data_IF_912281561307
#
_entry.id   IF_912281561307
#
_cell.length_a   1.000
_cell.length_b   1.000
_cell.length_c   1.000
_cell.angle_alpha   90.00
_cell.angle_beta   90.00
_cell.angle_gamma   90.00
#
_symmetry.space_group_name_H-M   'P 1'
#
loop_
_entity.id
_entity.type
_entity.pdbx_description
1 polymer ?
#
# COMPACT_ATOMS: atom_id res chain seq x y z
N UNK A 1 62.40 32.00 13.03
CA UNK A 1 61.57 30.97 13.07
C UNK A 1 60.32 31.04 13.06
N UNK A 2 59.83 31.79 13.61
CA UNK A 2 58.45 32.07 13.87
C UNK A 2 57.57 32.72 12.58
N UNK A 3 57.96 33.71 11.62
CA UNK A 3 57.36 34.05 10.30
C UNK A 3 56.95 32.87 9.35
N UNK A 4 57.94 32.14 8.98
CA UNK A 4 57.58 30.96 8.33
C UNK A 4 56.30 29.72 8.56
N UNK A 5 56.39 29.82 9.81
CA UNK A 5 55.05 28.69 10.45
C UNK A 5 53.74 29.71 9.95
N UNK A 6 53.70 30.95 9.82
CA UNK A 6 52.54 31.76 9.46
C UNK A 6 52.16 31.78 8.05
N UNK A 7 53.57 31.10 6.97
CA UNK A 7 52.66 31.32 5.89
C UNK A 7 51.77 29.94 5.64
N UNK A 8 52.64 28.96 6.04
CA UNK A 8 52.12 27.18 6.19
C UNK A 8 50.98 27.04 6.32
N UNK A 9 50.55 27.99 7.46
CA UNK A 9 48.96 28.16 8.21
C UNK A 9 48.19 29.23 7.05
N UNK A 10 48.62 30.00 6.62
CA UNK A 10 47.52 30.48 5.64
C UNK A 10 47.76 29.47 4.16
N UNK A 11 48.31 28.86 3.64
CA UNK A 11 48.06 27.79 2.69
C UNK A 11 47.52 26.82 3.19
N UNK A 12 47.20 26.58 4.30
CA UNK A 12 46.23 25.08 4.82
C UNK A 12 45.10 25.67 5.01
N UNK A 13 44.71 27.28 5.27
CA UNK A 13 43.51 27.28 5.30
C UNK A 13 42.97 27.83 3.98
N UNK A 14 43.46 28.54 2.86
CA UNK A 14 43.37 28.66 1.35
C UNK A 14 43.20 26.84 0.85
N UNK A 15 43.88 26.14 1.22
CA UNK A 15 43.26 24.41 0.77
C UNK A 15 42.10 24.09 1.25
N UNK A 16 41.85 24.22 2.62
CA UNK A 16 40.65 23.92 3.02
C UNK A 16 39.08 24.51 2.39
N UNK A 17 39.30 26.19 2.69
CA UNK A 17 38.45 26.57 1.52
C UNK A 17 38.01 26.21 0.12
N UNK A 18 39.47 26.16 -0.49
CA UNK A 18 39.29 25.16 -1.96
C UNK A 18 38.37 24.36 -2.03
N UNK A 19 38.57 23.15 -0.63
CA UNK A 19 38.13 21.66 -0.62
C UNK A 19 36.28 22.12 -0.41
N UNK A 20 35.99 23.16 0.41
CA UNK A 20 34.67 23.27 0.81
C UNK A 20 33.98 24.01 -0.28
N UNK A 21 34.68 24.91 -2.03
CA UNK A 21 33.91 25.75 -2.64
C UNK A 21 33.76 24.55 -3.79
N UNK A 22 34.59 23.30 -3.64
CA UNK A 22 34.69 22.06 -4.62
C UNK A 22 33.09 21.13 -4.22
N UNK A 23 33.30 20.91 -2.67
CA UNK A 23 32.07 20.21 -2.46
C UNK A 23 30.86 21.03 -2.77
N UNK A 24 30.83 22.27 -2.96
CA UNK A 24 29.65 23.13 -2.77
C UNK A 24 28.79 22.93 -3.96
N UNK A 25 29.80 23.08 -5.10
CA UNK A 25 29.64 23.02 -6.77
C UNK A 25 29.12 21.58 -6.94
N UNK A 26 29.88 20.41 -5.96
CA UNK A 26 28.93 19.17 -6.16
C UNK A 26 28.07 18.73 -5.84
N UNK A 27 27.77 19.81 -4.67
CA UNK A 27 25.88 19.36 -4.55
C UNK A 27 25.61 20.51 -5.17
N UNK A 28 25.89 21.43 -5.38
CA UNK A 28 24.85 21.78 -6.60
C UNK A 28 24.37 21.73 -7.70
N UNK A 29 25.58 20.37 -8.37
CA UNK A 29 25.22 20.14 -9.49
C UNK A 29 24.60 18.83 -9.16
N UNK A 30 24.18 17.94 -7.80
CA UNK A 30 23.49 16.89 -7.87
C UNK A 30 21.68 17.39 -7.57
N UNK A 31 21.45 18.57 -7.11
CA UNK A 31 20.21 19.45 -6.62
C UNK A 31 20.01 19.52 -8.17
N UNK A 32 20.68 20.11 -9.16
CA UNK A 32 20.73 20.23 -10.57
C UNK A 32 19.92 19.08 -11.20
N UNK A 33 20.39 17.69 -11.17
CA UNK A 33 20.04 16.67 -11.48
C UNK A 33 18.79 16.44 -11.09
N UNK A 34 18.69 16.62 -9.72
CA UNK A 34 17.26 16.30 -9.26
C UNK A 34 15.83 17.03 -9.73
N UNK A 35 16.37 18.27 -9.50
CA UNK A 35 15.57 19.49 -10.38
C UNK A 35 14.49 19.16 -11.85
N UNK A 36 15.52 18.60 -12.76
CA UNK A 36 15.53 17.82 -14.10
C UNK A 36 14.37 16.88 -14.43
N UNK A 37 14.85 15.59 -13.40
CA UNK A 37 13.94 14.94 -13.66
C UNK A 37 12.56 14.96 -13.29
N UNK A 38 12.13 15.75 -12.00
CA UNK A 38 11.05 16.11 -11.21
C UNK A 38 10.22 16.42 -12.66
N UNK A 39 10.67 17.77 -13.79
CA UNK A 39 10.24 18.20 -14.89
C UNK A 39 9.97 17.05 -15.58
N UNK A 40 10.67 15.82 -15.91
CA UNK A 40 10.30 15.11 -16.99
C UNK A 40 8.42 14.15 -16.30
N UNK A 41 8.38 14.00 -15.31
CA UNK A 41 7.11 12.89 -14.75
C UNK A 41 5.99 13.77 -14.48
N UNK A 42 6.10 14.91 -15.20
CA UNK A 42 4.33 15.63 -15.58
C UNK A 42 3.97 15.83 -16.98
N UNK A 43 3.94 15.42 -17.71
CA UNK A 43 4.01 15.57 -18.89
C UNK A 43 3.05 13.73 -19.64
N UNK A 44 2.71 13.41 -18.76
CA UNK A 44 2.25 11.63 -18.66
C UNK A 44 1.00 11.83 -18.60
N UNK A 45 0.17 12.93 -17.88
CA UNK A 45 -1.42 12.87 -18.06
C UNK A 45 -2.36 13.09 -19.16
N UNK A 46 -2.25 11.17 -19.44
CA UNK A 46 -2.99 11.11 -20.29
C UNK A 46 -4.87 11.63 -20.38
N UNK A 47 -4.92 12.61 -20.77
CA UNK A 47 -6.52 13.16 -20.70
C UNK A 47 -7.50 12.11 -21.56
N UNK A 48 -8.41 11.33 -21.25
CA UNK A 48 -9.38 10.20 -21.43
C UNK A 48 -10.20 11.45 -21.85
N UNK A 49 -10.28 11.25 -23.13
CA UNK A 49 -11.65 11.64 -24.07
C UNK A 49 -12.82 10.71 -23.60
N UNK A 50 -13.74 11.84 -23.00
CA UNK A 50 -14.95 11.27 -22.81
C UNK A 50 -15.94 11.06 -23.69
N UNK A 51 -15.67 11.13 -25.10
CA UNK A 51 -16.78 11.21 -26.12
C UNK A 51 -16.40 9.57 -26.82
N UNK A 52 -17.04 8.42 -25.82
CA UNK A 52 -17.44 7.43 -26.83
C UNK A 52 -18.61 7.47 -26.86
N UNK A 53 -19.36 7.54 -27.81
CA UNK A 53 -20.48 7.39 -28.11
C UNK A 53 -20.89 6.11 -27.61
N UNK A 54 -21.91 5.95 -26.93
CA UNK A 54 -21.86 4.37 -26.87
C UNK A 54 -23.55 4.00 -27.79
N UNK A 55 -23.52 3.36 -28.66
CA UNK A 55 -24.04 2.66 -29.41
C UNK A 55 -24.62 1.88 -28.83
N UNK A 56 -26.34 2.76 -28.93
CA UNK A 56 -27.37 2.15 -28.30
C UNK A 56 -27.67 0.55 -28.61
N UNK A 57 -27.71 0.10 -27.09
CA UNK A 57 -28.52 -1.55 -27.31
C UNK A 57 -29.38 -1.88 -27.81
N UNK A 58 -29.70 -2.86 -28.81
CA UNK A 58 -30.51 -2.89 -29.04
C UNK A 58 -31.79 -3.24 -28.19
N UNK A 59 -33.04 -2.66 -28.51
CA UNK A 59 -34.22 -3.05 -27.63
C UNK A 59 -34.19 -4.19 -27.03
N UNK A 60 -34.36 -4.72 -25.86
CA UNK A 60 -34.83 -5.79 -25.63
C UNK A 60 -36.44 -6.47 -26.17
N UNK A 61 -36.80 -7.77 -26.55
CA UNK A 61 -37.72 -8.02 -26.62
C UNK A 61 -38.78 -7.66 -25.64
N UNK A 62 -40.32 -7.22 -25.74
CA UNK A 62 -40.92 -7.07 -24.92
C UNK A 62 -41.37 -8.62 -23.98
N UNK A 63 -41.52 -8.50 -23.19
CA UNK A 63 -41.60 -9.75 -22.52
C UNK A 63 -43.10 -10.18 -22.13
N UNK A 64 -44.05 -11.34 -22.69
CA UNK A 64 -45.29 -11.68 -22.21
C UNK A 64 -45.33 -11.47 -20.33
N UNK A 65 -46.51 -10.38 -20.73
CA UNK A 65 -46.77 -10.24 -18.96
C UNK A 65 -46.76 -11.03 -18.10
N UNK A 66 -46.01 -10.74 -17.32
CA UNK A 66 -45.92 -11.59 -15.70
C UNK A 66 -47.00 -12.22 -14.99
N UNK A 67 -47.06 -13.11 -14.59
CA UNK A 67 -48.81 -13.00 -13.81
C UNK A 67 -48.58 -12.26 -12.43
N UNK A 68 -49.44 -11.68 -12.29
CA UNK A 68 -49.79 -10.57 -11.30
C UNK A 68 -49.38 -11.61 -10.16
N UNK A 69 -48.57 -11.48 -9.16
CA UNK A 69 -48.44 -12.45 -8.10
C UNK A 69 -49.33 -11.34 -7.35
N UNK A 70 -50.63 -12.54 -6.75
CA UNK A 70 -50.91 -11.65 -5.33
C UNK A 70 -50.15 -11.69 -3.94
N UNK A 71 -50.42 -10.48 -3.59
CA UNK A 71 -49.53 -9.35 -2.87
C UNK A 71 -49.67 -9.66 -1.08
N UNK A 72 -50.62 -11.32 -1.14
CA UNK A 72 -51.05 -11.61 0.21
C UNK A 72 -49.60 -12.49 0.90
N UNK A 73 -48.47 -12.68 0.25
CA UNK A 73 -47.22 -13.23 0.33
C UNK A 73 -46.49 -11.88 1.19
N UNK A 74 -45.85 -12.21 2.39
CA UNK A 74 -44.61 -10.96 2.95
C UNK A 74 -43.79 -11.25 1.81
N UNK A 75 -43.18 -10.06 1.26
CA UNK A 75 -42.18 -9.79 0.17
C UNK A 75 -41.12 -9.88 1.13
N UNK A 76 -40.15 -10.51 1.41
CA UNK A 76 -39.12 -11.15 2.06
C UNK A 76 -38.04 -9.29 1.56
N UNK A 77 -37.53 -8.79 1.85
CA UNK A 77 -36.68 -7.34 1.75
C UNK A 77 -36.47 -7.23 0.24
N UNK A 78 -37.09 -6.08 -0.15
CA UNK A 78 -37.29 -5.82 -1.71
C UNK A 78 -35.68 -6.17 -2.52
N UNK A 79 -34.75 -5.46 -1.82
CA UNK A 79 -33.49 -5.53 -1.90
C UNK A 79 -32.15 -6.04 -1.24
N UNK A 80 -31.88 -7.20 -1.45
CA UNK A 80 -30.91 -8.11 -0.48
C UNK A 80 -29.84 -6.89 -0.27
N UNK A 81 -29.53 -6.87 1.07
CA UNK A 81 -27.74 -6.05 1.20
C UNK A 81 -27.11 -6.85 0.40
N UNK A 82 -26.64 -6.12 -0.87
CA UNK A 82 -25.11 -6.63 -1.07
C UNK A 82 -24.00 -6.44 -0.61
N UNK A 83 -23.60 -7.23 0.20
CA UNK A 83 -22.18 -7.47 0.59
C UNK A 83 -21.63 -7.75 -0.73
N UNK A 84 -20.83 -6.30 -0.93
CA UNK A 84 -19.73 -5.99 -1.43
C UNK A 84 -18.27 -6.33 -0.71
N UNK A 85 -17.89 -7.56 -0.56
CA UNK A 85 -17.36 -8.23 0.41
C UNK A 85 -16.05 -9.04 -0.09
N UNK A 86 -15.86 -8.05 -1.79
CA UNK A 86 -14.73 -8.89 -2.71
C UNK A 86 -13.86 -7.66 -2.99
N UNK A 87 -12.69 -7.56 -2.53
CA UNK A 87 -11.55 -6.33 -3.19
C UNK A 87 -11.06 -5.55 -2.25
N UNK A 88 -11.68 -4.71 -1.35
CA UNK A 88 -11.34 -3.87 -0.41
C UNK A 88 -10.01 -4.85 0.50
N UNK A 89 -9.21 -4.10 1.23
CA UNK A 89 -8.13 -4.66 1.79
C UNK A 89 -8.91 -4.14 3.10
N UNK A 90 -8.78 -4.82 3.99
CA UNK A 90 -9.29 -4.86 5.08
C UNK A 90 -8.01 -4.95 6.14
N UNK A 91 -8.21 -3.76 7.43
CA UNK A 91 -7.17 -4.36 8.70
C UNK A 91 -7.36 -5.77 9.50
N UNK A 92 -6.51 -6.85 9.42
CA UNK A 92 -6.84 -8.27 9.96
C UNK A 92 -5.84 -7.86 11.63
N UNK A 93 -5.26 -7.16 11.13
CA UNK A 93 -4.57 -7.52 12.80
C UNK A 93 -3.29 -6.38 12.64
N UNK A 94 -2.41 -6.66 13.26
CA UNK A 94 -0.73 -6.11 13.76
C UNK A 94 0.31 -6.86 14.21
N UNK A 95 1.48 -6.23 13.57
CA UNK A 95 2.52 -7.18 13.15
C UNK A 95 3.57 -6.19 13.95
N UNK A 96 4.60 -6.75 14.92
CA UNK A 96 5.11 -6.49 15.83
C UNK A 96 6.49 -6.73 15.49
N UNK A 97 7.70 -6.16 15.72
CA UNK A 97 8.94 -6.63 15.54
C UNK A 97 9.76 -7.13 16.34
N UNK A 98 10.29 -8.15 16.35
CA UNK A 98 11.08 -9.08 17.09
C UNK A 98 12.59 -8.54 17.25
N UNK A 99 12.66 -7.61 17.45
CA UNK A 99 13.78 -6.82 17.78
C UNK A 99 13.71 -5.71 19.00
N UNK A 100 14.10 -6.36 20.37
CA UNK A 100 14.22 -6.05 21.62
C UNK A 100 14.49 -4.30 21.69
N UNK A 101 15.38 -4.20 20.73
CA UNK A 101 16.08 -2.54 20.66
C UNK A 101 15.04 -1.60 20.57
N UNK A 102 14.29 -1.77 19.44
CA UNK A 102 13.37 -0.73 18.32
C UNK A 102 11.96 -1.35 18.25
N UNK A 103 10.86 -1.36 19.14
CA UNK A 103 10.05 -2.17 19.30
C UNK A 103 8.99 -1.08 17.92
N UNK A 104 8.16 -1.89 16.66
CA UNK A 104 7.95 -1.02 15.71
C UNK A 104 6.97 -2.43 15.74
N UNK A 105 5.79 -1.23 15.64
CA UNK A 105 4.47 -1.75 15.40
C UNK A 105 3.75 -1.33 13.90
N UNK A 106 2.64 -2.02 13.07
CA UNK A 106 2.56 -2.22 12.53
C UNK A 106 1.30 -2.69 11.60
N UNK A 107 0.49 -1.83 11.45
CA UNK A 107 -1.00 -2.55 10.91
C UNK A 107 -0.79 -3.75 9.88
N UNK A 108 -1.58 -4.54 9.97
CA UNK A 108 -1.60 -5.90 8.80
C UNK A 108 -2.72 -5.37 8.06
N UNK A 109 -3.30 -5.14 6.63
CA UNK A 109 -4.45 -5.60 5.95
C UNK A 109 -3.98 -6.41 4.84
N UNK A 110 -5.70 -6.95 4.67
CA UNK A 110 -5.36 -8.78 3.80
C UNK A 110 -6.75 -7.77 2.88
N UNK A 111 -6.54 -8.78 1.44
CA UNK A 111 -7.82 -9.04 1.10
C UNK A 111 -7.57 -9.99 0.50
N UNK A 112 -8.94 -11.02 -0.24
CA UNK A 112 -8.93 -12.21 -1.24
C UNK A 112 -7.91 -11.88 -2.29
N UNK A 113 -7.12 -12.65 -2.84
CA UNK A 113 -6.76 -12.48 -4.25
C UNK A 113 -7.52 -12.56 -5.09
N UNK A 114 -7.17 -12.20 -6.00
CA UNK A 114 -8.03 -11.99 -7.34
C UNK A 114 -8.42 -13.13 -8.41
N UNK A 115 -7.41 -13.77 -8.35
CA UNK A 115 -7.46 -15.11 -9.15
C UNK A 115 -7.38 -16.30 -8.70
N UNK A 116 -7.32 -16.40 -7.28
CA UNK A 116 -7.41 -17.45 -6.00
C UNK A 116 -7.83 -17.57 -4.93
N UNK A 117 -9.18 -18.43 -4.89
CA UNK A 117 -10.15 -17.79 -3.84
C UNK A 117 -8.95 -18.65 -2.03
N UNK A 118 -8.70 -19.51 -2.12
CA UNK A 118 -7.96 -19.54 -1.56
C UNK A 118 -6.69 -18.93 -0.88
N UNK A 119 -6.45 -17.79 -1.76
CA UNK A 119 -5.26 -17.22 -1.28
C UNK A 119 -5.67 -15.79 -0.55
N UNK A 120 -4.45 -14.92 -0.04
CA UNK A 120 -5.01 -13.78 0.06
C UNK A 120 -3.71 -12.82 -0.14
N UNK A 121 -4.11 -11.49 -0.08
CA UNK A 121 -3.01 -10.28 -0.94
C UNK A 121 -2.86 -9.43 0.90
N UNK A 122 -1.42 -9.50 1.30
CA UNK A 122 -1.16 -9.07 2.42
C UNK A 122 -0.51 -7.38 2.06
N UNK A 123 -0.85 -6.33 2.76
CA UNK A 123 0.26 -5.08 3.03
C UNK A 123 0.43 -4.63 4.66
N UNK A 124 1.37 -4.20 4.88
CA UNK A 124 1.39 -3.45 5.87
C UNK A 124 1.77 -1.75 5.32
N UNK A 125 1.76 -1.03 6.39
CA UNK A 125 2.18 0.05 6.31
C UNK A 125 3.32 0.76 6.66
N UNK A 126 4.19 1.89 6.53
CA UNK A 126 5.10 2.47 7.35
C UNK A 126 4.63 3.14 8.85
N UNK A 127 5.26 3.47 9.82
CA UNK A 127 5.10 4.17 11.24
C UNK A 127 5.13 5.10 11.37
N UNK A 128 5.99 5.84 9.34
CA UNK A 128 6.09 7.12 9.96
C UNK A 128 4.54 8.50 9.79
N UNK A 129 4.76 9.39 9.24
CA UNK A 129 3.34 10.19 9.20
C UNK A 129 2.84 10.64 7.93
N UNK A 130 3.68 9.36 6.75
CA UNK A 130 3.70 9.50 5.57
C UNK A 130 2.78 7.85 5.35
N UNK A 131 1.48 7.35 5.39
CA UNK A 131 1.32 6.03 5.57
C UNK A 131 1.91 5.51 4.17
N UNK A 132 2.83 4.88 3.79
CA UNK A 132 3.31 4.33 2.43
C UNK A 132 2.96 2.93 2.75
N UNK A 133 2.42 2.05 1.66
CA UNK A 133 2.22 0.76 1.69
C UNK A 133 3.45 -0.08 1.26
N UNK A 134 3.42 -1.29 2.16
CA UNK A 134 5.08 -1.85 1.63
C UNK A 134 4.41 -3.49 1.82
N UNK A 135 4.87 -3.96 0.71
CA UNK A 135 5.08 -5.13 0.74
C UNK A 135 5.59 -6.41 1.95
N UNK A 136 4.74 -7.40 1.80
CA UNK A 136 4.99 -8.36 2.83
C UNK A 136 5.78 -9.66 1.70
N UNK A 137 6.23 -10.33 2.83
CA UNK A 137 6.47 -12.05 2.32
C UNK A 137 6.60 -12.95 3.39
N UNK A 138 5.96 -14.06 2.76
CA UNK A 138 6.05 -14.91 3.89
C UNK A 138 6.23 -16.30 3.20
N UNK A 139 6.50 -17.15 3.60
CA UNK A 139 7.12 -18.58 3.32
C UNK A 139 7.46 -18.48 1.58
N UNK A 140 8.56 -17.27 1.91
CA UNK A 140 9.27 -16.96 0.71
C UNK A 140 8.39 -16.77 -0.93
N UNK A 141 6.99 -16.50 -0.43
CA UNK A 141 6.08 -15.92 -1.09
C UNK A 141 5.78 -14.40 -1.21
N UNK A 142 5.82 -13.55 -2.50
CA UNK A 142 5.61 -12.26 -1.92
C UNK A 142 3.88 -11.78 -2.54
N UNK A 143 3.73 -11.56 -1.15
CA UNK A 143 1.56 -11.61 -0.70
C UNK A 143 1.12 -9.92 -1.43
N UNK A 144 2.07 -9.56 -2.26
CA UNK A 144 1.38 -8.44 -2.89
C UNK A 144 1.52 -8.81 -4.27
N UNK A 145 1.22 -9.60 -4.91
CA UNK A 145 1.43 -10.14 -6.42
C UNK A 145 -0.23 -10.91 -6.71
N UNK A 146 0.05 -11.04 -7.62
CA UNK A 146 -1.50 -11.43 -8.53
C UNK A 146 -1.76 -13.15 -7.84
N UNK A 147 -1.17 -14.10 -7.68
CA UNK A 147 -1.46 -15.36 -6.45
C UNK A 147 -1.21 -15.07 -5.30
N UNK A 148 -0.92 -13.66 -4.48
CA UNK A 148 -0.83 -13.74 -3.49
C UNK A 148 -0.36 -14.81 -2.44
N UNK A 149 -0.68 -14.48 -1.21
CA UNK A 149 0.24 -15.79 0.03
C UNK A 149 -0.87 -16.89 0.62
N UNK A 150 -0.92 -17.71 1.60
CA UNK A 150 -1.44 -18.45 2.36
C UNK A 150 -1.84 -17.68 3.46
N UNK A 151 -2.65 -17.94 3.62
CA UNK A 151 -3.49 -17.04 5.33
C UNK A 151 -2.71 -17.57 6.56
N UNK A 152 -2.70 -15.94 6.98
CA UNK A 152 -1.85 -15.75 8.07
C UNK A 152 -2.24 -15.90 9.47
N UNK A 153 -2.05 -16.78 10.11
CA UNK A 153 -2.57 -16.51 11.41
C UNK A 153 -1.68 -15.86 12.61
N UNK A 154 -1.95 -15.97 13.55
CA UNK A 154 -1.24 -15.57 15.05
C UNK A 154 -0.33 -16.21 15.09
N UNK A 155 0.78 -15.05 15.71
CA UNK A 155 1.86 -15.91 15.48
C UNK A 155 3.14 -15.85 14.68
N UNK A 156 2.61 -15.89 13.67
CA UNK A 156 3.10 -15.98 11.98
C UNK A 156 4.28 -15.25 12.16
N UNK A 157 5.52 -15.86 11.47
CA UNK A 157 7.00 -14.50 11.51
C UNK A 157 6.93 -14.06 9.43
N UNK A 158 6.69 -12.92 9.50
CA UNK A 158 6.83 -12.52 8.28
C UNK A 158 7.87 -11.53 7.82
N UNK A 159 8.27 -10.98 7.05
CA UNK A 159 9.28 -10.70 6.67
C UNK A 159 9.08 -9.02 4.97
N UNK A 160 9.35 -8.04 5.81
CA UNK A 160 8.58 -7.34 5.04
C UNK A 160 10.26 -6.43 4.13
N UNK A 161 10.12 -6.32 2.85
CA UNK A 161 11.48 -6.11 2.53
C UNK A 161 11.89 -5.04 2.52
N UNK A 162 11.17 -3.85 2.97
CA UNK A 162 11.91 -2.61 3.50
C UNK A 162 12.92 -2.69 5.33
N UNK A 163 12.23 -3.29 5.79
CA UNK A 163 13.38 -3.77 7.28
C UNK A 163 14.48 -5.12 6.90
N UNK A 164 14.83 -4.43 6.19
CA UNK A 164 16.25 -5.50 6.18
C UNK A 164 16.60 -6.18 7.21
N UNK A 165 16.83 -6.97 7.44
CA UNK A 165 17.24 -7.90 8.47
C UNK A 165 16.33 -8.03 10.20
N UNK A 166 14.98 -8.06 10.14
CA UNK A 166 14.22 -7.13 11.03
C UNK A 166 13.11 -8.65 10.21
N UNK A 167 12.64 -9.41 11.38
CA UNK A 167 11.55 -10.39 11.44
C UNK A 167 10.22 -9.58 11.92
N UNK A 168 8.99 -9.95 11.84
CA UNK A 168 8.17 -9.36 12.62
C UNK A 168 7.22 -11.12 12.40
N UNK A 169 6.41 -10.20 13.70
CA UNK A 169 5.04 -11.53 14.17
C UNK A 169 4.03 -10.78 13.85
N UNK A 170 2.87 -11.97 13.36
CA UNK A 170 1.82 -11.53 13.16
C UNK A 170 0.80 -11.72 14.66
N UNK A 171 -0.08 -10.63 14.85
CA UNK A 171 -1.07 -11.10 16.07
C UNK A 171 -2.31 -10.53 14.77
N UNK A 172 -3.30 -11.43 14.41
CA UNK A 172 -4.45 -11.49 14.23
C UNK A 172 -5.53 -11.24 14.86
N UNK A 173 -6.62 -10.02 14.58
CA UNK A 173 -7.55 -10.04 15.07
C UNK A 173 -9.00 -11.02 15.23
N UNK A 174 -9.14 -11.56 16.39
CA UNK A 174 -10.58 -12.17 16.19
C UNK A 174 -11.55 -11.08 15.47
N UNK A 175 -12.15 -12.33 14.51
CA UNK A 175 -13.67 -11.55 14.13
C UNK A 175 -14.86 -12.51 15.00
N UNK A 176 -15.42 -11.02 15.27
CA UNK A 176 -16.69 -11.62 16.22
C UNK A 176 -17.47 -12.35 15.70
N UNK A 177 -17.79 -13.37 16.23
CA UNK A 177 -18.67 -14.41 15.13
C UNK A 177 -20.21 -13.76 14.67
N UNK A 178 -20.39 -14.21 12.99
CA UNK A 178 -21.11 -13.71 12.38
C UNK A 178 -22.74 -13.21 13.21
N UNK A 179 -23.19 -12.29 13.18
CA UNK A 179 -24.84 -12.03 14.18
C UNK A 179 -25.13 -12.42 13.26
N UNK A 180 -26.43 -13.11 12.95
CA UNK A 180 -27.26 -13.09 12.04
C UNK A 180 -28.60 -12.08 12.18
N UNK A 181 -28.60 -11.74 11.30
CA UNK A 181 -29.91 -10.81 11.22
C UNK A 181 -31.25 -10.82 11.79
N UNK A 182 -31.40 -12.20 11.93
CA UNK A 182 -32.60 -12.21 12.58
C UNK A 182 -32.61 -12.34 14.20
N UNK A 183 -31.13 -12.43 14.21
CA UNK A 183 -31.03 -12.22 16.38
C UNK A 183 -30.99 -10.79 16.27
N UNK A 184 -31.75 -9.96 15.11
CA UNK A 184 -31.40 -8.28 16.04
C UNK A 184 -33.12 -8.07 15.97
N UNK A 185 -33.94 -9.16 15.75
CA UNK A 185 -35.48 -8.27 15.73
C UNK A 185 -36.54 -9.49 16.41
#
# INVERSE_FOLDING_TARGET
MVFMKKLNSIYILYFVIFVLAVLLLIVSTLFYYEYNNIKKHKQDIIIVDKNVKIDSCPSCPLCPSCPKVDSSIPIYPKELPSYDNKHEYQQVGILTSNDDNEPIILPLFSKRANNHRDRWNYYTTTDKNTMLRLPISYNNAKCDDDIGCNEIYDGNTLNIEMYKGKTFTATIYKKQTLSYFADKY
#
